data_IF_709642710492
#
_entry.id   IF_709642710492
#
_cell.length_a   1.000
_cell.length_b   1.000
_cell.length_c   1.000
_cell.angle_alpha   90.00
_cell.angle_beta   90.00
_cell.angle_gamma   90.00
#
_symmetry.space_group_name_H-M   'P 1'
#
loop_
_entity.id
_entity.type
_entity.pdbx_description
1 polymer ?
#
# COMPACT_ATOMS: atom_id res chain seq x y z
N UNK A 1 48.37 -53.11 29.46
CA UNK A 1 49.59 -51.86 28.82
C UNK A 1 48.35 -50.61 28.31
N UNK A 2 48.15 -49.86 29.33
CA UNK A 2 48.66 -49.13 30.12
C UNK A 2 48.02 -47.58 28.49
N UNK A 3 48.00 -46.66 29.05
CA UNK A 3 47.84 -44.86 29.04
C UNK A 3 47.75 -43.93 28.55
N UNK A 4 47.29 -43.14 28.07
CA UNK A 4 46.99 -42.12 28.85
C UNK A 4 46.05 -40.82 28.65
N UNK A 5 45.57 -39.89 29.04
CA UNK A 5 45.25 -38.40 28.85
C UNK A 5 46.03 -37.92 28.17
N UNK A 6 46.08 -37.02 27.62
CA UNK A 6 45.83 -35.13 27.94
C UNK A 6 45.90 -34.81 26.15
N UNK A 7 44.53 -33.75 26.22
CA UNK A 7 44.63 -32.33 26.58
C UNK A 7 45.02 -31.60 25.42
N UNK A 8 44.08 -29.95 24.98
CA UNK A 8 44.10 -28.90 24.67
C UNK A 8 44.43 -28.64 23.41
N UNK A 9 43.67 -27.51 22.90
CA UNK A 9 44.01 -26.72 21.65
C UNK A 9 43.00 -26.00 20.67
N UNK A 10 41.95 -25.61 21.31
CA UNK A 10 41.37 -24.43 20.47
C UNK A 10 41.87 -22.87 20.33
N UNK A 11 41.75 -22.63 18.90
CA UNK A 11 41.76 -21.07 18.75
C UNK A 11 41.24 -20.31 18.24
N UNK A 12 40.52 -19.32 18.81
CA UNK A 12 40.27 -18.00 18.84
C UNK A 12 41.42 -16.85 18.85
N UNK A 13 41.06 -16.11 17.63
CA UNK A 13 41.68 -14.86 17.20
C UNK A 13 41.85 -14.10 18.38
N UNK A 14 42.39 -13.04 18.47
CA UNK A 14 42.76 -11.49 19.49
C UNK A 14 41.52 -10.57 19.28
N UNK A 15 41.24 -10.19 20.35
CA UNK A 15 40.15 -9.03 20.48
C UNK A 15 41.46 -7.98 20.50
N UNK A 16 40.95 -7.02 19.69
CA UNK A 16 41.57 -5.49 19.77
C UNK A 16 41.63 -4.75 21.28
N UNK A 17 42.82 -4.39 21.24
CA UNK A 17 43.01 -3.46 22.78
C UNK A 17 42.89 -2.55 22.47
N UNK A 18 41.95 -1.64 23.65
CA UNK A 18 41.79 -0.45 23.45
C UNK A 18 42.22 -0.11 24.80
N UNK A 19 43.67 1.12 24.99
CA UNK A 19 43.96 1.23 26.12
C UNK A 19 42.77 1.94 27.54
N UNK A 20 43.21 1.45 28.60
CA UNK A 20 42.82 1.90 29.67
C UNK A 20 43.25 2.79 30.68
N UNK A 21 42.83 3.80 30.73
CA UNK A 21 42.42 4.72 31.91
C UNK A 21 41.73 4.70 33.09
N UNK A 22 42.54 4.35 33.99
CA UNK A 22 42.27 4.43 35.55
C UNK A 22 41.30 3.20 36.16
N UNK A 23 42.02 2.94 36.67
CA UNK A 23 41.24 2.58 38.40
C UNK A 23 40.18 2.26 38.70
N UNK A 24 40.02 1.04 39.37
CA UNK A 24 39.72 0.61 40.73
C UNK A 24 38.62 -0.71 40.55
N UNK A 25 39.48 -2.16 41.21
CA UNK A 25 38.83 -2.90 41.76
C UNK A 25 38.59 -4.06 41.34
N UNK A 26 38.84 -5.37 40.95
CA UNK A 26 38.24 -6.71 40.57
C UNK A 26 37.17 -7.27 41.55
N UNK A 27 36.24 -7.16 41.32
CA UNK A 27 34.93 -8.42 41.87
C UNK A 27 34.42 -9.31 40.81
N UNK A 28 34.79 -10.37 40.99
CA UNK A 28 33.75 -11.65 39.71
C UNK A 28 32.41 -11.86 40.52
N UNK A 29 31.54 -12.15 39.56
CA UNK A 29 30.47 -12.33 40.06
C UNK A 29 30.06 -14.07 39.71
N UNK A 30 29.27 -15.04 40.43
CA UNK A 30 28.85 -15.70 40.70
C UNK A 30 27.45 -15.63 39.94
N UNK A 31 27.37 -17.16 39.26
CA UNK A 31 25.99 -17.38 38.45
C UNK A 31 24.62 -17.56 39.59
N UNK A 32 23.70 -16.38 39.08
CA UNK A 32 22.23 -17.08 39.34
C UNK A 32 21.02 -17.08 38.77
N UNK A 33 20.39 -17.85 38.48
CA UNK A 33 19.18 -18.56 37.58
C UNK A 33 17.80 -17.32 37.91
N UNK A 34 16.94 -16.98 36.46
CA UNK A 34 15.94 -16.72 36.28
C UNK A 34 15.33 -15.38 37.43
N UNK A 35 14.47 -14.85 36.51
CA UNK A 35 13.65 -13.64 37.05
C UNK A 35 13.66 -12.64 38.52
N UNK A 36 14.03 -11.47 37.98
CA UNK A 36 13.13 -10.37 38.68
C UNK A 36 13.10 -9.06 37.60
N UNK A 37 11.91 -8.79 37.68
CA UNK A 37 11.18 -8.08 36.93
C UNK A 37 11.66 -6.30 36.87
N UNK A 38 11.45 -5.85 36.05
CA UNK A 38 11.46 -4.48 35.76
C UNK A 38 12.17 -3.86 36.85
N UNK A 39 11.86 -1.89 36.23
CA UNK A 39 12.26 -0.54 36.77
C UNK A 39 13.73 -0.01 37.54
N UNK A 40 13.98 0.48 36.41
CA UNK A 40 14.39 2.26 36.64
C UNK A 40 14.57 2.92 35.25
N UNK A 41 13.64 3.90 35.80
CA UNK A 41 13.83 5.25 34.47
C UNK A 41 12.76 5.74 34.82
N UNK A 42 12.19 6.35 35.78
CA UNK A 42 10.84 7.41 36.35
C UNK A 42 11.91 8.45 35.89
N UNK A 43 11.00 9.23 35.57
CA UNK A 43 11.10 10.83 34.90
C UNK A 43 8.91 11.38 35.83
N UNK A 44 9.45 11.82 37.24
CA UNK A 44 8.37 12.56 38.27
C UNK A 44 7.70 12.92 37.53
N UNK A 45 5.98 12.20 37.60
CA UNK A 45 4.68 12.91 37.31
C UNK A 45 4.37 13.65 38.47
N UNK A 46 3.86 14.89 38.90
CA UNK A 46 2.96 15.63 39.63
C UNK A 46 1.48 15.62 39.49
N UNK A 47 1.21 15.31 41.02
CA UNK A 47 -0.32 14.95 41.14
C UNK A 47 -0.96 15.85 41.66
N UNK A 48 -2.29 15.80 41.17
CA UNK A 48 -3.77 16.60 41.57
C UNK A 48 -3.99 17.76 41.90
N UNK A 49 -5.19 18.72 40.79
CA UNK A 49 -6.39 18.87 42.16
C UNK A 49 -7.54 18.82 41.14
N UNK A 50 -9.01 18.69 41.95
CA UNK A 50 -9.79 18.10 41.89
C UNK A 50 -11.28 19.08 41.52
N UNK A 51 -11.82 19.59 40.68
CA UNK A 51 -13.29 19.77 40.66
C UNK A 51 -13.20 21.04 39.92
N UNK A 52 -14.35 20.93 38.95
CA UNK A 52 -14.69 22.71 38.09
C UNK A 52 -15.71 22.32 37.24
N UNK A 53 -16.97 22.21 37.69
CA UNK A 53 -18.38 22.01 36.82
C UNK A 53 -18.26 23.61 36.19
N UNK A 54 -18.94 23.73 35.80
CA UNK A 54 -19.76 24.89 35.08
C UNK A 54 -18.78 25.92 33.70
N UNK A 55 -19.06 26.80 32.77
CA UNK A 55 -20.30 27.20 31.97
C UNK A 55 -20.31 27.33 30.65
N UNK A 56 -21.22 27.15 29.80
CA UNK A 56 -21.51 27.85 28.99
C UNK A 56 -21.54 29.23 28.89
N UNK A 57 -21.15 30.06 27.79
CA UNK A 57 -20.65 31.19 27.56
C UNK A 57 -20.88 31.55 26.31
N UNK A 58 -22.11 31.78 25.42
CA UNK A 58 -22.24 32.59 23.92
C UNK A 58 -22.32 34.07 24.44
N UNK A 59 -21.72 34.98 23.44
CA UNK A 59 -22.35 35.79 23.58
C UNK A 59 -21.69 36.47 22.08
N UNK A 60 -22.95 37.20 21.58
CA UNK A 60 -23.07 37.53 20.34
C UNK A 60 -22.56 39.02 20.70
N UNK A 61 -22.35 40.24 20.17
CA UNK A 61 -22.53 41.53 19.58
C UNK A 61 -21.58 42.07 19.03
N UNK A 62 -21.49 42.28 17.36
CA UNK A 62 -21.66 44.20 17.03
C UNK A 62 -20.38 44.88 17.66
N UNK A 63 -19.53 45.47 16.36
CA UNK A 63 -19.31 46.10 16.07
C UNK A 63 -18.71 46.58 14.89
N UNK A 64 -19.34 47.74 14.19
CA UNK A 64 -18.77 48.37 12.98
C UNK A 64 -17.77 49.01 13.25
N UNK A 65 -16.53 49.22 12.32
CA UNK A 65 -15.58 50.25 11.89
C UNK A 65 -14.80 50.14 10.73
N UNK A 66 -15.13 51.10 9.61
CA UNK A 66 -14.63 50.94 8.44
C UNK A 66 -13.43 52.06 8.30
N UNK A 67 -13.25 51.88 7.26
CA UNK A 67 -11.63 52.62 6.23
C UNK A 67 -10.45 52.21 7.06
N UNK A 68 -9.19 51.88 6.34
CA UNK A 68 -8.56 52.60 5.54
C UNK A 68 -7.35 51.38 4.19
N UNK A 69 -7.24 51.91 3.07
CA UNK A 69 -6.69 51.52 1.77
C UNK A 69 -4.75 51.58 1.83
N UNK A 70 -3.82 50.04 2.41
CA UNK A 70 -2.82 50.50 1.21
C UNK A 70 -1.84 50.63 1.60
N UNK A 71 -0.28 50.31 1.07
CA UNK A 71 -0.32 49.42 0.27
C UNK A 71 1.00 48.59 0.11
N UNK A 72 0.97 47.67 -0.63
CA UNK A 72 1.34 46.56 -0.74
C UNK A 72 3.60 46.58 -0.28
N UNK A 73 4.26 45.63 0.18
CA UNK A 73 5.26 45.48 -0.52
C UNK A 73 5.85 44.01 -0.46
N UNK A 74 5.99 43.59 -1.84
CA UNK A 74 6.38 42.06 -2.82
C UNK A 74 7.62 41.37 -1.56
N UNK A 75 7.38 40.63 -1.08
CA UNK A 75 8.32 39.46 -0.82
C UNK A 75 8.49 38.40 -2.06
N UNK A 76 8.89 38.43 -3.39
CA UNK A 76 9.02 37.84 -3.94
C UNK A 76 10.49 36.13 -3.42
N UNK A 77 9.27 34.98 -3.15
CA UNK A 77 10.12 34.06 -2.80
C UNK A 77 10.15 32.89 -4.18
N UNK A 78 11.20 32.98 -5.29
CA UNK A 78 11.23 32.05 -5.87
C UNK A 78 11.77 30.59 -5.39
N UNK A 79 10.26 29.80 -5.85
CA UNK A 79 10.59 28.91 -5.58
C UNK A 79 9.75 28.18 -7.49
N UNK A 80 11.18 27.40 -7.66
CA UNK A 80 10.79 26.78 -9.13
C UNK A 80 9.76 25.54 -8.21
N UNK A 81 8.69 26.13 -9.69
CA UNK A 81 7.52 25.14 -9.62
C UNK A 81 7.89 24.34 -10.86
N UNK A 82 8.48 22.96 -10.38
CA UNK A 82 8.38 22.09 -11.24
C UNK A 82 7.08 21.41 -12.09
N UNK A 83 6.34 21.92 -12.75
CA UNK A 83 5.26 21.91 -13.54
C UNK A 83 6.00 20.77 -14.64
N UNK A 84 6.00 19.64 -14.55
CA UNK A 84 5.79 18.56 -15.25
C UNK A 84 5.54 17.69 -15.28
N UNK A 85 4.52 17.07 -16.29
CA UNK A 85 3.85 15.93 -16.38
C UNK A 85 2.23 15.55 -16.22
N UNK A 86 1.76 16.53 -16.11
CA UNK A 86 -0.02 16.12 -17.01
C UNK A 86 -0.40 16.61 -18.11
N UNK A 87 0.17 15.54 -19.13
CA UNK A 87 -0.67 16.05 -20.19
C UNK A 87 -1.65 15.36 -19.94
N UNK A 88 -2.62 15.88 -20.50
CA UNK A 88 -4.29 14.78 -20.58
C UNK A 88 -3.70 13.82 -21.74
N UNK A 89 -3.48 12.31 -21.10
CA UNK A 89 -3.05 11.72 -21.99
C UNK A 89 -4.42 10.87 -22.07
N UNK A 90 -5.26 11.07 -23.73
CA UNK A 90 -6.00 10.33 -23.76
C UNK A 90 -5.89 9.39 -24.56
N UNK A 91 -6.22 8.02 -23.69
CA UNK A 91 -5.93 6.75 -24.22
C UNK A 91 -7.40 6.48 -24.38
N UNK A 92 -7.37 6.16 -26.40
CA UNK A 92 -8.26 5.77 -27.10
C UNK A 92 -8.40 4.30 -26.80
N UNK A 93 -9.05 3.41 -25.35
CA UNK A 93 -9.26 2.06 -26.07
C UNK A 93 -10.41 1.56 -26.99
N UNK A 94 -9.94 0.92 -27.64
CA UNK A 94 -10.66 -0.13 -28.93
C UNK A 94 -11.28 -0.76 -27.94
N UNK A 95 -12.69 -1.17 -28.24
CA UNK A 95 -13.26 -2.39 -27.19
C UNK A 95 -13.12 -3.77 -28.02
N UNK A 96 -12.62 -4.62 -27.64
CA UNK A 96 -12.15 -5.85 -27.48
C UNK A 96 -12.81 -6.75 -26.36
N UNK A 97 -13.77 -7.64 -27.10
CA UNK A 97 -14.65 -9.13 -25.95
C UNK A 97 -14.74 -9.25 -24.86
N UNK A 98 -15.98 -8.80 -24.33
CA UNK A 98 -16.44 -9.10 -22.72
C UNK A 98 -16.32 -10.68 -22.64
N UNK A 99 -16.34 -11.56 -21.54
CA UNK A 99 -17.20 -12.43 -21.17
C UNK A 99 -18.68 -12.27 -21.13
N UNK A 100 -19.56 -12.76 -21.41
CA UNK A 100 -21.13 -12.21 -21.35
C UNK A 100 -21.34 -12.21 -19.50
N UNK A 101 -21.29 -10.71 -18.84
CA UNK A 101 -22.14 -10.91 -17.77
C UNK A 101 -23.71 -10.75 -18.08
N UNK A 102 -24.24 -11.43 -17.50
CA UNK A 102 -25.69 -11.88 -17.68
C UNK A 102 -26.21 -10.57 -17.93
N UNK A 103 -27.36 -10.04 -18.86
CA UNK A 103 -27.80 -8.52 -19.02
C UNK A 103 -29.06 -8.95 -17.90
N UNK A 104 -28.89 -9.33 -17.25
CA UNK A 104 -30.24 -9.69 -15.97
C UNK A 104 -29.33 -9.17 -14.70
N UNK A 105 -27.65 -9.64 -14.51
CA UNK A 105 -26.95 -9.15 -13.54
C UNK A 105 -26.99 -7.78 -13.60
N UNK A 106 -26.26 -6.77 -14.88
CA UNK A 106 -26.62 -5.55 -14.53
C UNK A 106 -27.64 -4.99 -14.14
N UNK A 107 -28.76 -5.65 -14.11
CA UNK A 107 -30.17 -4.66 -14.14
C UNK A 107 -30.42 -4.68 -12.56
N UNK A 108 -30.40 -6.26 -11.65
CA UNK A 108 -30.52 -6.04 -10.68
C UNK A 108 -29.24 -5.26 -9.65
N UNK A 109 -27.67 -5.09 -10.18
CA UNK A 109 -26.93 -4.27 -9.43
C UNK A 109 -27.47 -2.94 -9.95
N UNK A 110 -28.31 -2.17 -10.47
CA UNK A 110 -28.69 -0.84 -10.47
C UNK A 110 -29.81 -0.93 -9.47
N UNK A 111 -30.38 -1.63 -8.38
CA UNK A 111 -31.64 -0.94 -7.98
C UNK A 111 -31.04 -1.13 -5.81
N UNK A 112 -29.69 -1.33 -5.76
CA UNK A 112 -29.34 -0.88 -4.25
C UNK A 112 -28.17 -0.21 -4.41
N UNK A 113 -27.09 -0.31 -4.68
CA UNK A 113 -25.74 0.26 -4.27
C UNK A 113 -25.49 1.07 -5.18
N UNK A 114 -25.22 2.12 -5.23
CA UNK A 114 -24.64 3.42 -6.68
C UNK A 114 -23.45 3.53 -6.62
N UNK A 115 -22.93 3.47 -5.91
CA UNK A 115 -21.22 3.69 -5.71
C UNK A 115 -20.63 2.16 -5.94
N UNK A 116 -20.83 0.80 -5.49
CA UNK A 116 -20.24 -0.45 -5.96
C UNK A 116 -21.05 -0.57 -7.45
N UNK A 117 -21.87 -0.34 -7.73
CA UNK A 117 -22.07 -0.49 -9.03
C UNK A 117 -21.80 0.79 -10.37
N UNK A 118 -21.41 2.11 -9.73
CA UNK A 118 -20.18 2.75 -10.58
C UNK A 118 -18.71 2.27 -10.62
N UNK A 119 -18.36 1.74 -9.50
CA UNK A 119 -16.79 1.19 -9.22
C UNK A 119 -17.06 -0.31 -10.04
N UNK A 120 -18.04 -1.17 -10.23
CA UNK A 120 -17.75 -1.95 -11.52
C UNK A 120 -18.09 -1.40 -12.81
N UNK A 121 -18.90 -0.65 -12.99
CA UNK A 121 -19.27 -0.36 -14.41
C UNK A 121 -18.19 1.02 -14.93
N UNK A 122 -16.95 1.52 -14.16
CA UNK A 122 -15.83 2.06 -14.30
C UNK A 122 -14.32 1.26 -14.98
N UNK A 123 -14.75 0.35 -13.67
CA UNK A 123 -13.48 -0.53 -13.73
C UNK A 123 -13.03 -1.21 -15.00
N UNK A 124 -11.53 -1.10 -15.56
CA UNK A 124 -10.93 -0.85 -16.45
C UNK A 124 -10.95 -2.58 -17.24
N UNK A 125 -10.90 -3.07 -18.20
CA UNK A 125 -10.64 -4.31 -18.58
C UNK A 125 -9.16 -4.83 -18.21
N UNK A 126 -8.80 -6.06 -17.83
CA UNK A 126 -7.08 -6.21 -17.78
C UNK A 126 -6.41 -6.17 -19.04
N UNK A 127 -5.31 -5.40 -19.13
CA UNK A 127 -4.24 -5.08 -19.78
C UNK A 127 -3.40 -6.68 -20.41
N UNK A 128 -2.92 -6.66 -21.61
CA UNK A 128 -2.30 -7.77 -22.15
C UNK A 128 -1.01 -7.01 -21.79
N UNK A 129 0.09 -8.52 -21.32
CA UNK A 129 1.33 -7.52 -21.47
C UNK A 129 1.80 -7.83 -22.94
N UNK A 130 2.65 -6.75 -23.31
CA UNK A 130 3.64 -6.59 -24.25
C UNK A 130 4.51 -6.87 -24.32
N UNK A 131 5.04 -8.41 -24.72
CA UNK A 131 6.08 -9.19 -24.74
C UNK A 131 7.35 -8.81 -25.35
N UNK A 132 8.67 -8.62 -24.68
CA UNK A 132 9.73 -7.76 -24.92
C UNK A 132 10.71 -9.07 -25.19
N UNK A 133 11.24 -8.98 -26.87
CA UNK A 133 11.65 -10.09 -27.50
C UNK A 133 13.05 -9.87 -27.35
N UNK A 134 13.41 -8.44 -26.80
CA UNK A 134 14.91 -7.83 -27.06
C UNK A 134 16.05 -8.49 -26.48
N UNK A 135 15.67 -9.55 -25.87
CA UNK A 135 16.90 -10.31 -24.98
C UNK A 135 16.50 -11.66 -25.35
N UNK A 136 18.01 -12.92 -24.83
CA UNK A 136 17.96 -14.40 -25.12
C UNK A 136 17.84 -14.80 -23.61
N UNK A 137 18.18 -13.69 -22.73
CA UNK A 137 17.54 -13.77 -21.36
C UNK A 137 16.07 -13.96 -20.69
N UNK A 138 15.19 -14.93 -20.80
CA UNK A 138 14.11 -15.59 -20.36
C UNK A 138 13.51 -14.77 -19.22
N UNK A 139 14.41 -14.54 -17.61
CA UNK A 139 14.08 -13.81 -16.74
C UNK A 139 14.57 -12.44 -16.90
N UNK A 140 14.85 -12.45 -17.87
CA UNK A 140 15.32 -10.64 -17.87
C UNK A 140 13.74 -9.91 -18.53
N UNK A 141 13.46 -10.85 -19.81
CA UNK A 141 12.47 -10.84 -20.70
C UNK A 141 11.31 -10.45 -20.05
N UNK A 142 10.79 -11.51 -18.59
CA UNK A 142 9.73 -11.74 -18.23
C UNK A 142 9.89 -10.39 -17.32
N UNK A 143 10.98 -9.63 -16.51
CA UNK A 143 11.07 -8.64 -15.73
C UNK A 143 10.57 -7.28 -16.58
N UNK A 144 11.44 -7.27 -17.65
CA UNK A 144 11.15 -6.06 -18.79
C UNK A 144 9.24 -6.26 -19.03
N UNK A 145 8.83 -7.32 -19.06
CA UNK A 145 7.30 -7.35 -19.39
C UNK A 145 6.35 -7.14 -18.35
N UNK A 146 6.79 -7.51 -17.35
CA UNK A 146 6.07 -7.40 -15.98
C UNK A 146 5.99 -5.44 -15.52
N UNK A 147 7.48 -5.02 -15.81
CA UNK A 147 7.08 -3.88 -15.30
C UNK A 147 6.65 -2.61 -16.37
N UNK A 148 6.43 -3.00 -17.46
CA UNK A 148 5.75 -2.55 -18.75
C UNK A 148 4.61 -2.18 -18.36
N UNK A 149 4.30 -3.97 -18.23
CA UNK A 149 2.59 -4.09 -17.75
C UNK A 149 2.23 -3.17 -16.46
N UNK A 150 3.05 -3.45 -15.49
CA UNK A 150 2.76 -2.42 -14.34
C UNK A 150 2.45 -0.90 -14.68
N UNK A 151 3.38 -0.52 -15.28
CA UNK A 151 3.32 1.27 -15.17
C UNK A 151 2.36 1.34 -16.39
N UNK A 152 1.54 0.35 -17.27
CA UNK A 152 0.48 0.53 -18.37
C UNK A 152 -0.82 0.42 -17.19
N UNK A 153 -0.47 -0.32 -16.62
CA UNK A 153 -1.98 -0.80 -15.33
C UNK A 153 -1.66 0.42 -14.37
N UNK A 154 -0.89 1.17 -14.28
CA UNK A 154 -0.43 2.01 -13.13
C UNK A 154 -1.55 3.40 -13.57
N UNK A 155 -0.55 3.94 -14.99
CA UNK A 155 -1.67 4.79 -15.67
C UNK A 155 -3.16 4.48 -15.87
N UNK A 156 -3.79 3.45 -16.19
CA UNK A 156 -5.12 3.18 -15.88
C UNK A 156 -5.77 3.30 -14.69
N UNK A 157 -5.48 2.76 -13.70
CA UNK A 157 -5.05 3.06 -12.18
C UNK A 157 -5.90 4.37 -11.40
N UNK A 158 -4.36 5.41 -11.79
CA UNK A 158 -4.70 6.21 -11.96
C UNK A 158 -5.99 7.44 -12.35
N UNK A 159 -6.17 6.22 -13.47
CA UNK A 159 -7.66 7.62 -14.43
C UNK A 159 -8.76 6.55 -13.80
N UNK A 160 -9.19 5.74 -13.55
CA UNK A 160 -9.45 4.82 -12.74
C UNK A 160 -10.05 5.59 -11.38
N UNK A 161 -8.95 5.92 -10.81
CA UNK A 161 -9.54 6.70 -9.48
C UNK A 161 -9.89 8.31 -9.56
N UNK A 162 -9.75 8.72 -10.52
CA UNK A 162 -10.76 10.00 -10.67
C UNK A 162 -11.73 9.73 -10.65
N UNK A 163 -12.73 8.92 -11.17
CA UNK A 163 -13.82 8.21 -11.37
C UNK A 163 -14.62 7.65 -10.27
N UNK A 164 -13.62 7.64 -9.01
CA UNK A 164 -14.24 7.15 -7.95
C UNK A 164 -15.15 8.08 -7.08
N UNK A 165 -16.82 7.73 -6.87
CA UNK A 165 -17.36 9.03 -6.30
C UNK A 165 -16.52 9.81 -4.83
N UNK A 166 -16.92 10.84 -4.78
CA UNK A 166 -16.00 11.71 -3.88
C UNK A 166 -14.36 11.65 -4.34
N UNK A 167 -13.57 10.86 -4.88
CA UNK A 167 -11.92 11.32 -4.93
C UNK A 167 -11.66 13.02 -5.87
N UNK A 168 -12.36 12.75 -6.19
CA UNK A 168 -12.17 14.04 -7.70
C UNK A 168 -12.22 15.39 -6.94
N UNK A 169 -13.21 15.16 -5.76
CA UNK A 169 -14.03 16.47 -4.77
C UNK A 169 -12.81 16.58 -3.69
N UNK A 170 -11.32 15.67 -3.59
CA UNK A 170 -10.35 16.25 -2.79
C UNK A 170 -9.37 17.05 -3.25
N UNK A 171 -8.52 17.38 -2.26
CA UNK A 171 -7.34 18.42 -3.19
C UNK A 171 -6.47 17.82 -3.57
N UNK A 172 -5.57 18.30 -4.92
CA UNK A 172 -4.81 17.55 -5.59
C UNK A 172 -3.48 17.33 -4.78
N UNK A 173 -3.14 17.86 -3.49
CA UNK A 173 -2.49 16.80 -2.74
C UNK A 173 -2.67 15.89 -1.82
N UNK A 174 -4.25 15.67 -1.80
CA UNK A 174 -4.39 14.14 -0.91
C UNK A 174 -4.37 13.96 -2.12
N UNK A 175 -5.48 13.91 -3.07
CA UNK A 175 -5.28 13.05 -4.55
C UNK A 175 -4.12 12.21 -4.82
N UNK A 176 -3.12 13.10 -4.91
CA UNK A 176 -1.69 12.39 -5.01
C UNK A 176 -1.05 11.69 -4.06
N UNK A 177 -1.55 12.07 -2.57
CA UNK A 177 -0.57 11.20 -1.19
C UNK A 177 -1.62 10.04 -1.15
N UNK A 178 -2.78 9.94 -1.83
CA UNK A 178 -3.72 8.69 -1.63
C UNK A 178 -2.92 7.87 -2.51
N UNK A 179 -2.89 7.76 -4.26
CA UNK A 179 -2.55 7.33 -5.01
C UNK A 179 -1.06 6.59 -4.99
N UNK A 180 -0.12 7.62 -4.04
CA UNK A 180 1.24 7.46 -3.86
C UNK A 180 1.55 6.33 -3.00
N UNK A 181 0.37 6.30 -2.02
CA UNK A 181 0.13 5.15 -0.96
C UNK A 181 -0.13 3.83 -1.06
N UNK A 182 -1.33 4.18 -1.97
CA UNK A 182 -2.76 2.61 -1.93
C UNK A 182 -2.16 2.43 -3.67
N UNK A 183 -1.36 2.68 -4.61
CA UNK A 183 -1.76 1.83 -6.13
C UNK A 183 -1.24 0.65 -6.18
N UNK A 184 -0.19 0.34 -5.31
CA UNK A 184 0.35 -1.06 -5.47
C UNK A 184 -0.61 -1.97 -4.97
N UNK A 185 -1.12 -1.60 -3.75
CA UNK A 185 -2.70 -2.24 -3.41
C UNK A 185 -3.56 -2.53 -4.23
N UNK A 186 -4.01 -1.80 -5.08
CA UNK A 186 -5.08 -1.94 -5.77
C UNK A 186 -4.78 -2.44 -7.52
N UNK A 187 -3.62 -2.68 -7.44
CA UNK A 187 -2.64 -3.55 -8.55
C UNK A 187 -2.90 -4.93 -7.95
N UNK A 188 -2.37 -4.98 -6.93
CA UNK A 188 -2.55 -6.41 -6.25
C UNK A 188 -3.82 -7.40 -6.02
N UNK A 189 -4.80 -6.10 -5.69
CA UNK A 189 -6.23 -6.87 -5.70
C UNK A 189 -6.44 -7.68 -7.07
N UNK A 190 -5.82 -6.99 -8.33
CA UNK A 190 -6.38 -7.05 -9.52
C UNK A 190 -5.39 -8.44 -9.69
N UNK A 191 -4.26 -8.41 -9.36
CA UNK A 191 -3.58 -9.64 -9.46
C UNK A 191 -4.14 -10.89 -8.53
N UNK A 192 -4.47 -10.80 -7.44
CA UNK A 192 -5.12 -11.57 -6.78
C UNK A 192 -6.01 -11.94 -7.05
N UNK A 193 -7.30 -11.52 -7.40
CA UNK A 193 -8.37 -11.56 -8.30
C UNK A 193 -7.89 -12.53 -9.30
N UNK A 194 -7.62 -12.29 -10.24
CA UNK A 194 -7.13 -12.99 -11.36
C UNK A 194 -6.87 -14.38 -11.62
N UNK A 195 -5.51 -14.70 -10.11
CA UNK A 195 -4.97 -15.62 -9.60
C UNK A 195 -5.90 -16.75 -9.30
N UNK A 196 -6.71 -16.13 -8.26
CA UNK A 196 -8.06 -17.45 -8.19
C UNK A 196 -8.30 -18.15 -9.15
N UNK A 197 -7.78 -19.92 -8.84
CA UNK A 197 -8.50 -20.75 -9.33
C UNK A 197 -7.52 -21.45 -10.69
N UNK A 198 -6.41 -20.29 -10.59
CA UNK A 198 -5.23 -20.72 -11.79
C UNK A 198 -4.58 -22.14 -10.98
N UNK A 199 -4.72 -22.93 -12.30
CA UNK A 199 -4.07 -24.57 -11.75
C UNK A 199 -2.36 -24.01 -11.53
N UNK A 200 -1.87 -25.04 -10.62
CA UNK A 200 -0.73 -25.09 -10.37
C UNK A 200 0.15 -24.06 -9.54
N UNK A 201 -0.57 -23.10 -9.07
CA UNK A 201 -0.33 -22.15 -7.91
C UNK A 201 0.19 -20.73 -8.28
N UNK A 202 -0.19 -20.79 -9.87
CA UNK A 202 0.44 -19.40 -10.86
C UNK A 202 -0.13 -18.23 -10.37
N UNK A 203 0.56 -17.34 -10.53
CA UNK A 203 0.36 -15.82 -10.58
C UNK A 203 -0.13 -15.11 -12.38
N UNK A 204 -1.38 -14.88 -11.90
CA UNK A 204 -2.09 -14.10 -13.36
C UNK A 204 -1.71 -12.82 -13.28
N UNK A 205 -0.37 -12.16 -14.02
CA UNK A 205 -0.06 -11.04 -14.03
C UNK A 205 -1.11 -10.16 -15.27
N UNK A 206 -1.27 -11.17 -16.09
CA UNK A 206 -2.15 -10.53 -17.34
C UNK A 206 -2.42 -11.84 -18.08
N UNK A 207 -3.79 -12.04 -19.22
CA UNK A 207 -4.13 -12.68 -19.62
C UNK A 207 -3.17 -13.67 -20.60
N UNK A 208 -1.86 -13.00 -20.84
CA UNK A 208 -0.82 -13.61 -21.45
C UNK A 208 0.59 -13.99 -20.64
N UNK A 209 0.31 -13.52 -19.68
CA UNK A 209 1.96 -13.40 -18.57
C UNK A 209 1.11 -13.87 -17.70
N UNK A 210 1.51 -15.36 -17.06
CA UNK A 210 1.02 -16.38 -15.76
C UNK A 210 2.84 -16.73 -15.75
N UNK A 211 3.02 -16.37 -14.35
CA UNK A 211 4.24 -17.13 -13.72
C UNK A 211 4.05 -18.09 -12.74
N UNK A 212 4.77 -19.36 -12.87
CA UNK A 212 5.00 -20.12 -11.54
C UNK A 212 5.87 -19.70 -10.79
N UNK A 213 5.84 -20.45 -9.34
CA UNK A 213 6.86 -20.01 -8.47
C UNK A 213 8.19 -20.73 -9.32
N UNK A 214 8.57 -21.09 -10.21
CA UNK A 214 9.89 -21.62 -10.57
C UNK A 214 10.37 -20.13 -11.90
N UNK A 215 9.87 -19.60 -12.00
CA UNK A 215 9.93 -18.87 -13.23
C UNK A 215 9.83 -17.09 -12.23
N UNK A 216 8.95 -17.39 -11.28
CA UNK A 216 9.18 -15.82 -10.29
C UNK A 216 11.03 -16.34 -9.68
N UNK A 217 11.18 -17.48 -8.99
CA UNK A 217 12.40 -17.37 -8.63
C UNK A 217 13.36 -16.89 -9.78
N UNK A 218 13.54 -17.49 -10.64
CA UNK A 218 14.40 -17.58 -11.77
C UNK A 218 14.25 -15.81 -11.91
N UNK A 219 13.57 -14.86 -11.97
CA UNK A 219 13.59 -13.57 -12.50
C UNK A 219 13.93 -12.99 -11.02
N UNK A 220 14.13 -13.60 -9.73
CA UNK A 220 14.21 -12.82 -8.30
C UNK A 220 12.54 -12.15 -7.46
N UNK A 221 11.86 -12.52 -8.19
CA UNK A 221 10.39 -12.28 -7.75
C UNK A 221 10.38 -13.11 -6.58
N UNK A 222 10.81 -13.83 -5.99
CA UNK A 222 10.20 -15.33 -4.79
C UNK A 222 10.07 -14.29 -3.54
N UNK A 223 10.26 -13.32 -2.51
CA UNK A 223 9.40 -12.90 -1.79
C UNK A 223 8.56 -12.28 -2.32
N UNK A 224 7.88 -11.74 -3.20
CA UNK A 224 6.75 -11.18 -4.59
C UNK A 224 5.93 -12.23 -4.44
N UNK A 225 6.72 -13.61 -5.05
CA UNK A 225 5.36 -14.71 -5.30
C UNK A 225 4.98 -15.26 -4.11
N UNK A 226 6.28 -15.50 -3.19
CA UNK A 226 5.31 -15.39 -1.77
C UNK A 226 4.16 -15.00 -1.19
N UNK A 227 4.50 -13.94 -1.23
CA UNK A 227 3.13 -12.38 -0.52
C UNK A 227 2.61 -12.62 -1.26
N UNK A 228 1.87 -12.45 -2.22
CA UNK A 228 0.94 -12.97 -3.30
C UNK A 228 -0.02 -13.89 -3.52
N UNK A 229 0.82 -15.45 -3.00
CA UNK A 229 0.30 -16.62 -2.98
C UNK A 229 -0.87 -16.66 -1.67
N UNK A 230 -0.06 -16.06 -0.63
CA UNK A 230 -0.42 -15.74 0.44
C UNK A 230 -1.91 -15.14 0.97
N UNK A 231 -1.47 -14.02 -0.11
CA UNK A 231 -2.75 -12.86 -0.61
C UNK A 231 -3.96 -13.67 -1.14
N UNK A 232 -3.56 -14.67 -2.31
CA UNK A 232 -4.64 -14.93 -3.12
C UNK A 232 -5.18 -16.08 -2.41
N UNK A 233 -4.52 -16.80 -1.76
CA UNK A 233 -5.15 -18.26 -0.46
C UNK A 233 -6.23 -17.52 0.18
N UNK A 234 -5.98 -16.30 0.80
CA UNK A 234 -6.86 -15.15 1.49
C UNK A 234 -7.88 -15.12 1.11
N UNK A 235 -7.92 -14.71 -0.15
CA UNK A 235 -8.97 -13.96 -0.73
C UNK A 235 -9.81 -15.09 -1.85
N UNK A 236 -9.38 -16.22 -2.10
CA UNK A 236 -9.84 -17.48 -2.54
C UNK A 236 -10.73 -17.88 -1.54
N UNK A 237 -10.23 -17.85 -0.42
CA UNK A 237 -10.80 -18.69 1.37
C UNK A 237 -12.40 -17.79 1.60
N UNK A 238 -12.04 -16.11 0.96
CA UNK A 238 -13.28 -15.81 1.12
C UNK A 238 -14.40 -15.33 0.61
N UNK A 239 -14.25 -16.36 -1.36
CA UNK A 239 -14.60 -16.47 -1.84
C UNK A 239 -15.51 -15.05 -2.70
N UNK A 240 -14.20 -14.51 -2.99
CA UNK A 240 -14.91 -12.75 -3.44
C UNK A 240 -15.72 -12.58 -4.69
N UNK A 241 -16.52 -11.66 -4.07
CA UNK A 241 -17.06 -11.17 -5.41
C UNK A 241 -16.56 -10.42 -6.42
N UNK A 242 -16.78 -9.96 -7.74
CA UNK A 242 -16.40 -8.73 -8.66
C UNK A 242 -16.61 -7.52 -7.84
N UNK A 243 -17.86 -7.16 -7.11
CA UNK A 243 -18.23 -5.97 -6.15
C UNK A 243 -17.20 -5.71 -5.25
N UNK A 244 -16.61 -6.59 -4.77
CA UNK A 244 -16.18 -6.64 -3.40
C UNK A 244 -14.81 -6.24 -3.80
N UNK A 245 -13.95 -7.14 -5.15
CA UNK A 245 -13.11 -6.79 -5.77
C UNK A 245 -12.68 -5.27 -5.59
N UNK A 246 -13.36 -4.71 -6.61
CA UNK A 246 -13.29 -3.14 -6.66
C UNK A 246 -13.88 -1.93 -5.48
N UNK A 247 -14.83 -2.59 -4.91
CA UNK A 247 -14.65 -2.38 -3.23
C UNK A 247 -13.52 -2.08 -2.82
N UNK A 248 -12.59 -3.23 -2.39
CA UNK A 248 -11.18 -2.92 -1.77
C UNK A 248 -10.42 -2.66 -2.79
N UNK A 249 -9.97 -2.54 -4.08
CA UNK A 249 -9.07 -1.45 -4.78
C UNK A 249 -10.06 -0.16 -4.18
N UNK A 250 -10.69 0.40 -4.37
CA UNK A 250 -11.19 1.46 -3.98
C UNK A 250 -10.94 1.98 -2.21
N UNK A 251 -11.29 0.88 -1.56
CA UNK A 251 -10.89 0.82 -0.19
C UNK A 251 -9.22 0.93 -0.03
N UNK A 252 -8.40 0.24 -0.35
CA UNK A 252 -7.27 0.36 -0.52
C UNK A 252 -6.11 1.38 -0.92
N UNK A 253 -6.90 2.18 -1.83
CA UNK A 253 -6.36 3.62 -2.27
C UNK A 253 -6.92 4.92 -1.37
N UNK A 254 -8.18 4.68 -0.51
CA UNK A 254 -8.55 5.42 0.39
C UNK A 254 -8.08 5.61 1.74
N UNK A 255 -7.71 4.12 1.93
CA UNK A 255 -7.17 3.50 3.26
C UNK A 255 -5.98 3.36 3.66
N UNK A 256 -4.96 4.28 3.00
CA UNK A 256 -3.96 4.65 3.08
C UNK A 256 -2.97 5.31 4.28
N UNK A 257 -1.81 4.75 5.06
CA UNK A 257 -1.23 5.61 5.55
C UNK A 257 -0.99 6.87 5.42
N UNK A 258 -1.47 6.86 4.18
CA UNK A 258 -0.49 9.04 3.40
C UNK A 258 -0.59 9.74 4.90
N UNK A 259 0.60 10.66 4.78
CA UNK A 259 1.59 11.33 5.52
C UNK A 259 1.79 12.25 4.43
N UNK A 260 1.88 13.73 4.62
CA UNK A 260 1.04 14.35 5.02
C UNK A 260 -0.21 14.73 3.97
N UNK A 261 -0.86 14.85 4.48
CA UNK A 261 -3.21 15.01 3.85
C UNK A 261 -2.97 16.59 4.74
N UNK A 262 -3.39 17.07 3.49
CA UNK A 262 -4.17 18.38 3.63
C UNK A 262 -5.22 19.07 4.40
N UNK A 263 -6.30 18.13 4.17
CA UNK A 263 -7.46 18.52 4.55
C UNK A 263 -7.76 16.44 5.31
N UNK A 264 -7.74 16.24 6.23
CA UNK A 264 -8.00 15.28 6.72
C UNK A 264 -9.43 15.05 7.06
N UNK A 265 -9.99 16.01 7.42
CA UNK A 265 -11.50 16.13 7.35
C UNK A 265 -12.12 15.33 6.23
N UNK A 266 -12.05 15.98 5.08
CA UNK A 266 -12.12 15.79 3.47
C UNK A 266 -12.32 14.24 3.19
N UNK A 267 -10.49 13.97 3.48
CA UNK A 267 -10.23 12.35 3.10
C UNK A 267 -10.83 11.57 4.24
N UNK A 268 -11.35 12.01 5.32
CA UNK A 268 -12.31 11.14 6.14
C UNK A 268 -13.66 11.07 5.61
N UNK A 269 -14.35 12.25 5.33
CA UNK A 269 -15.99 11.91 4.48
C UNK A 269 -15.97 10.80 3.21
N UNK A 270 -14.77 10.82 2.60
CA UNK A 270 -14.68 10.26 0.96
C UNK A 270 -14.31 8.63 1.78
N UNK A 271 -13.28 8.32 3.06
CA UNK A 271 -13.81 6.95 3.51
C UNK A 271 -14.76 6.32 3.82
N UNK A 272 -15.54 7.50 4.70
CA UNK A 272 -16.52 6.84 5.22
C UNK A 272 -17.76 6.52 4.10
N UNK A 273 -17.96 7.29 2.90
CA UNK A 273 -18.40 7.02 1.71
C UNK A 273 -18.23 5.41 1.10
N UNK A 274 -17.09 5.28 1.23
CA UNK A 274 -16.52 4.47 0.82
C UNK A 274 -17.25 2.87 2.05
N UNK A 275 -16.94 3.14 3.02
CA UNK A 275 -17.15 2.09 4.05
C UNK A 275 -19.05 1.81 4.50
N UNK A 276 -19.82 3.19 4.20
CA UNK A 276 -21.19 2.98 3.75
C UNK A 276 -22.08 2.00 2.77
N UNK A 277 -20.86 2.52 1.43
CA UNK A 277 -21.20 1.54 0.30
C UNK A 277 -20.88 0.13 0.73
N UNK A 278 -19.42 -0.18 1.21
CA UNK A 278 -19.26 -1.64 1.86
C UNK A 278 -20.67 -2.26 2.92
N UNK A 279 -21.29 -1.65 3.51
CA UNK A 279 -22.03 -2.07 4.56
C UNK A 279 -23.47 -1.87 3.69
N UNK A 280 -23.96 -1.16 2.67
CA UNK A 280 -25.28 -1.33 2.32
C UNK A 280 -24.88 -2.56 0.78
N UNK A 281 -24.00 -2.94 0.76
CA UNK A 281 -23.54 -4.04 0.12
C UNK A 281 -23.71 -5.60 0.89
N UNK A 282 -23.16 -4.97 1.79
CA UNK A 282 -23.03 -6.55 3.11
C UNK A 282 -24.66 -7.03 3.73
N UNK A 283 -25.47 -5.33 3.78
CA UNK A 283 -26.68 -5.68 4.05
C UNK A 283 -27.71 -6.45 2.72
N UNK A 284 -27.39 -6.10 1.31
CA UNK A 284 -28.25 -6.64 0.66
C UNK A 284 -27.66 -8.15 0.12
N UNK A 285 -26.44 -8.56 0.36
CA UNK A 285 -26.25 -9.87 0.38
C UNK A 285 -26.16 -11.17 1.30
N UNK A 286 -26.45 -10.37 2.46
CA UNK A 286 -27.23 -11.06 3.71
C UNK A 286 -26.03 -11.39 4.83
N UNK A 287 -24.61 -11.42 4.32
CA UNK A 287 -23.57 -11.87 4.84
C UNK A 287 -22.85 -11.40 6.07
N UNK A 288 -23.56 -11.10 6.88
CA UNK A 288 -23.35 -11.00 8.22
C UNK A 288 -21.45 -10.69 8.34
N UNK A 289 -21.28 -9.76 8.81
CA UNK A 289 -19.99 -9.16 9.29
C UNK A 289 -18.66 -9.40 7.70
N UNK A 290 -19.27 -9.46 7.00
CA UNK A 290 -18.74 -9.93 5.50
C UNK A 290 -17.70 -8.17 5.45
N UNK A 291 -18.17 -7.02 5.74
CA UNK A 291 -17.19 -5.78 5.15
C UNK A 291 -16.07 -6.10 6.45
N UNK A 292 -16.59 -6.05 7.76
CA UNK A 292 -15.40 -6.46 8.64
C UNK A 292 -14.31 -7.44 8.00
N UNK A 293 -14.88 -8.28 7.68
CA UNK A 293 -13.47 -9.86 7.01
C UNK A 293 -12.91 -8.84 5.68
N UNK A 294 -13.51 -8.27 5.18
CA UNK A 294 -12.54 -7.65 3.70
C UNK A 294 -12.18 -6.43 4.69
N UNK A 295 -12.06 -5.41 4.99
CA UNK A 295 -11.39 -4.47 5.88
C UNK A 295 -10.21 -4.96 7.02
N UNK A 296 -10.46 -6.69 7.40
CA UNK A 296 -9.56 -7.18 8.70
C UNK A 296 -8.38 -7.75 7.55
N UNK A 297 -8.46 -7.71 6.28
CA UNK A 297 -7.81 -8.39 5.35
C UNK A 297 -6.96 -7.01 4.64
N UNK A 298 -7.43 -5.77 4.45
CA UNK A 298 -6.37 -4.90 4.13
C UNK A 298 -4.88 -5.01 4.50
N UNK A 299 -4.72 -5.24 6.02
CA UNK A 299 -3.35 -5.37 6.53
C UNK A 299 -2.41 -6.26 6.03
N UNK A 300 -2.86 -7.22 5.67
CA UNK A 300 -2.15 -8.25 4.68
C UNK A 300 -1.75 -7.87 2.96
N UNK A 301 -2.82 -7.11 2.61
CA UNK A 301 -2.80 -6.88 1.76
C UNK A 301 -1.25 -5.71 1.48
N UNK A 302 -1.81 -4.64 2.48
CA UNK A 302 -0.09 -3.87 2.51
C UNK A 302 0.97 -4.23 2.19
N UNK A 303 1.21 -5.44 3.40
CA UNK A 303 2.18 -5.83 3.40
C UNK A 303 2.61 -6.87 2.35
N UNK A 304 1.81 -7.46 1.65
CA UNK A 304 1.49 -7.56 -0.29
C UNK A 304 2.56 -6.86 -1.01
N UNK A 305 1.78 -5.59 -1.09
CA UNK A 305 2.46 -4.35 -1.30
C UNK A 305 3.68 -3.58 -1.27
N UNK A 306 3.99 -4.10 0.53
CA UNK A 306 5.17 -3.47 0.72
C UNK A 306 6.24 -4.76 0.25
N UNK A 307 5.83 -5.56 0.12
CA UNK A 307 7.12 -6.47 -0.25
C UNK A 307 6.85 -6.38 -1.77
N UNK A 308 6.22 -6.26 -2.59
CA UNK A 308 6.20 -6.04 -3.76
C UNK A 308 7.28 -5.17 -4.23
N UNK A 309 6.97 -3.93 -3.47
CA UNK A 309 7.69 -2.61 -3.71
C UNK A 309 8.90 -2.94 -3.54
N UNK A 310 9.40 -3.59 -2.11
CA UNK A 310 10.71 -3.69 -2.09
C UNK A 310 11.78 -4.25 -3.09
N UNK A 311 10.51 -5.21 -3.36
CA UNK A 311 11.23 -6.38 -4.38
C UNK A 311 11.84 -5.63 -5.89
N UNK A 312 11.44 -4.98 -6.08
CA UNK A 312 11.20 -4.15 -7.70
C UNK A 312 12.49 -3.02 -7.73
N UNK A 313 12.54 -2.41 -6.24
CA UNK A 313 13.30 -0.79 -6.02
C UNK A 313 14.76 -1.98 -5.84
N UNK A 314 14.96 -2.92 -5.01
CA UNK A 314 15.77 -4.18 -5.43
C UNK A 314 16.31 -4.82 -6.38
N UNK A 315 15.63 -5.27 -7.18
CA UNK A 315 15.85 -5.26 -9.16
C UNK A 315 16.63 -4.07 -9.59
N UNK A 316 15.93 -2.97 -9.41
CA UNK A 316 16.31 -1.55 -10.26
C UNK A 316 17.59 -1.25 -9.93
N UNK A 317 17.96 -1.25 -8.14
CA UNK A 317 19.31 -0.88 -8.00
C UNK A 317 20.32 -1.79 -8.06
N UNK A 318 20.09 -2.92 -8.41
CA UNK A 318 21.02 -3.56 -8.71
C UNK A 318 21.67 -4.09 -9.65
N UNK A 319 20.55 -2.43 -10.76
CA UNK A 319 20.91 -2.14 -12.20
C UNK A 319 20.34 -3.64 -13.35
N UNK A 320 19.41 -4.38 -12.73
CA UNK A 320 18.51 -5.77 -13.57
C UNK A 320 17.70 -5.46 -14.46
N UNK A 321 16.71 -3.83 -14.53
CA UNK A 321 15.54 -3.62 -14.88
C UNK A 321 15.66 -2.32 -14.61
N UNK A 322 14.95 -1.53 -15.93
CA UNK A 322 15.22 -0.11 -16.60
C UNK A 322 13.73 0.14 -15.61
N UNK A 323 13.38 1.29 -14.93
CA UNK A 323 11.95 1.26 -14.50
C UNK A 323 11.55 2.63 -15.22
N UNK A 324 10.21 2.20 -15.61
CA UNK A 324 9.87 3.98 -16.15
C UNK A 324 9.63 5.30 -15.24
N UNK A 325 9.73 5.89 -15.58
CA UNK A 325 9.64 7.32 -14.84
C UNK A 325 8.69 7.40 -13.79
N UNK A 326 7.54 6.99 -14.02
CA UNK A 326 6.02 7.49 -13.22
C UNK A 326 6.19 5.98 -12.24
N UNK A 327 6.27 4.29 -12.75
CA UNK A 327 7.29 3.65 -11.27
C UNK A 327 7.52 4.26 -10.76
N UNK A 328 8.90 4.50 -11.32
CA UNK A 328 9.62 4.66 -9.89
C UNK A 328 9.64 5.94 -9.64
N UNK A 329 9.00 6.81 -9.51
CA UNK A 329 8.61 8.35 -8.53
C UNK A 329 7.78 7.28 -7.87
N UNK A 330 6.65 6.88 -8.14
CA UNK A 330 5.33 6.22 -7.62
C UNK A 330 5.93 4.75 -6.47
N UNK A 331 7.29 4.09 -6.95
CA UNK A 331 7.42 2.99 -5.88
C UNK A 331 8.72 4.52 -4.67
N UNK A 332 9.30 5.37 -4.93
CA UNK A 332 10.04 6.31 -4.10
C UNK A 332 9.28 6.95 -3.25
N UNK A 333 7.95 7.22 -3.88
CA UNK A 333 6.94 7.72 -2.87
C UNK A 333 6.81 6.84 -1.61
N UNK A 334 6.84 6.05 -1.80
CA UNK A 334 6.88 4.67 -1.11
C UNK A 334 7.64 4.61 -0.18
N UNK A 335 9.03 4.87 -0.07
CA UNK A 335 10.20 4.56 0.72
C UNK A 335 10.86 5.64 1.57
#
# INVERSE_FOLDING_TARGET
MSTGRDDEGGYVPPAAMCPTGNDHKQTTCPPLTERCVAFCGAGVRMDRVRGGRQKYRRRVETGLGFYTRGPSSHVVCSRESSSLLFTTVSVSLKPHTRRPIGSNYIMSVFLGNKVISHLLLTDSAPLAADQDDSTNDSSLCTLLTLCDLLNRELLVLIGWAKQIPGFSGLSLVDQMSLLQSGWMEALLVGVAWRSQGAAGEELVFAGNLRLDEGQCRAAGLADLYEALRHLTARYQAMDLSPEEVVALKAMALANSDADPVDCPDAVHQFQDGLHEALQEYESSCGERHRAGRLLMSLPLLRQAADRAAQTLLRLHRCHRIPLHKLLLEMLDAKS
#
